data_IF_071112188473
#
_entry.id   IF_071112188473
#
_cell.length_a   1.000
_cell.length_b   1.000
_cell.length_c   1.000
_cell.angle_alpha   90.00
_cell.angle_beta   90.00
_cell.angle_gamma   90.00
#
_symmetry.space_group_name_H-M   'P 1'
#
loop_
_entity.id
_entity.type
_entity.pdbx_description
1 polymer ?
#
# COMPACT_ATOMS: atom_id res chain seq x y z
N UNK A 1 -16.60 -15.58 9.54
CA UNK A 1 -17.01 -14.30 8.80
C UNK A 1 -18.23 -13.35 9.33
N UNK A 2 -17.20 -12.18 9.96
CA UNK A 2 -18.17 -11.34 10.34
C UNK A 2 -18.19 -10.42 9.25
N UNK A 3 -19.65 -9.77 9.27
CA UNK A 3 -19.68 -8.74 8.50
C UNK A 3 -18.81 -7.51 8.60
N UNK A 4 -18.54 -6.86 7.82
CA UNK A 4 -17.47 -5.92 7.96
C UNK A 4 -19.22 -4.54 7.75
N UNK A 5 -19.25 -4.26 8.91
CA UNK A 5 -20.39 -3.27 9.48
C UNK A 5 -20.44 -1.76 8.09
N UNK A 6 -21.08 -1.62 7.41
CA UNK A 6 -21.72 -0.79 6.87
C UNK A 6 -21.06 0.89 7.65
N UNK A 7 -19.93 1.00 6.62
CA UNK A 7 -18.79 2.32 6.45
C UNK A 7 -19.71 3.62 5.64
N UNK A 8 -20.77 3.64 5.85
CA UNK A 8 -21.42 5.04 5.02
C UNK A 8 -19.81 5.94 4.70
N UNK A 9 -20.00 5.93 3.35
CA UNK A 9 -18.83 7.15 2.59
C UNK A 9 -19.25 8.69 2.60
N UNK A 10 -19.93 8.92 4.17
CA UNK A 10 -20.29 10.13 4.39
C UNK A 10 -19.30 10.38 6.15
N UNK A 11 -18.72 9.99 6.21
CA UNK A 11 -18.05 9.84 7.40
C UNK A 11 -16.79 11.67 7.27
N UNK A 12 -17.63 12.80 7.64
CA UNK A 12 -17.02 13.95 7.13
C UNK A 12 -15.37 13.54 8.46
N UNK A 13 -14.81 15.29 8.82
CA UNK A 13 -13.25 14.67 8.93
C UNK A 13 -13.10 13.76 10.54
N UNK A 14 -12.50 13.05 10.54
CA UNK A 14 -12.10 11.91 11.15
C UNK A 14 -12.37 12.83 13.13
N UNK A 15 -12.93 12.01 14.09
CA UNK A 15 -13.21 12.81 15.14
C UNK A 15 -11.91 12.16 15.92
N UNK A 16 -10.83 12.94 16.08
CA UNK A 16 -10.16 12.24 17.33
C UNK A 16 -10.55 11.97 18.32
N UNK A 17 -10.56 10.62 18.99
CA UNK A 17 -11.21 10.56 20.08
C UNK A 17 -10.96 9.00 19.66
N UNK A 18 -10.18 8.32 20.90
CA UNK A 18 -10.11 6.89 20.73
C UNK A 18 -11.38 6.10 20.70
N UNK A 19 -11.94 6.19 19.86
CA UNK A 19 -13.54 5.32 20.03
C UNK A 19 -12.99 3.82 20.22
N UNK A 20 -13.94 3.17 21.12
CA UNK A 20 -13.97 1.59 21.24
C UNK A 20 -14.28 0.84 20.71
N UNK A 21 -13.66 1.08 19.16
CA UNK A 21 -13.63 0.55 17.72
C UNK A 21 -12.14 -0.17 17.80
N UNK A 22 -12.20 -1.71 18.22
CA UNK A 22 -11.05 -2.13 17.68
C UNK A 22 -10.30 -1.50 16.18
N UNK A 23 -8.67 -1.09 16.97
CA UNK A 23 -8.17 -0.62 15.83
C UNK A 23 -7.49 -1.48 15.21
N UNK A 24 -6.70 -1.94 14.01
CA UNK A 24 -5.85 -2.84 13.37
C UNK A 24 -4.35 -1.73 13.55
N UNK A 25 -3.47 -2.56 13.37
CA UNK A 25 -2.12 -2.26 13.55
C UNK A 25 -1.87 -3.22 12.13
N UNK A 26 -1.07 -2.43 11.64
CA UNK A 26 0.17 -3.30 10.08
C UNK A 26 1.05 -2.83 10.12
N UNK A 27 2.42 -3.44 9.95
CA UNK A 27 3.59 -3.17 9.60
C UNK A 27 3.99 -1.95 10.35
N UNK A 28 4.77 -1.82 11.73
CA UNK A 28 5.48 -1.13 12.56
C UNK A 28 7.39 -1.30 12.46
N UNK A 29 7.42 0.19 12.20
CA UNK A 29 8.96 0.30 11.53
C UNK A 29 9.35 1.96 12.10
N UNK A 30 10.79 1.22 12.90
CA UNK A 30 11.21 2.77 13.06
C UNK A 30 12.26 3.14 12.39
N UNK A 31 11.95 4.88 11.97
CA UNK A 31 12.88 5.57 11.04
C UNK A 31 14.47 5.03 11.32
N UNK A 32 15.50 5.77 10.82
CA UNK A 32 16.89 6.09 11.37
C UNK A 32 17.00 6.93 11.96
N UNK A 33 15.77 7.67 12.79
CA UNK A 33 15.90 8.86 13.46
C UNK A 33 14.82 8.56 15.21
N UNK A 34 14.79 7.10 15.06
CA UNK A 34 13.92 6.57 16.11
C UNK A 34 12.31 7.19 16.50
N UNK A 35 11.70 7.67 15.40
CA UNK A 35 10.13 7.91 14.75
C UNK A 35 9.72 6.13 14.56
N UNK A 36 8.46 5.99 15.23
CA UNK A 36 8.15 4.58 15.01
C UNK A 36 6.71 5.15 14.06
N UNK A 37 6.63 4.73 12.85
CA UNK A 37 5.51 4.87 11.96
C UNK A 37 4.52 3.36 11.66
N UNK A 38 3.89 3.26 11.82
CA UNK A 38 2.44 2.24 11.80
C UNK A 38 1.74 2.44 10.44
N UNK A 39 1.09 1.49 9.76
CA UNK A 39 -0.17 1.52 8.92
C UNK A 39 -0.98 1.08 9.98
N UNK A 40 -2.40 1.93 9.82
CA UNK A 40 -3.49 1.72 10.84
C UNK A 40 -5.04 2.15 10.09
N UNK A 41 -6.03 1.24 10.19
CA UNK A 41 -7.06 1.32 9.50
C UNK A 41 -8.20 2.41 10.53
N UNK A 42 -7.85 3.19 11.41
CA UNK A 42 -8.24 3.81 12.16
C UNK A 42 -9.40 5.12 11.76
N UNK A 43 -8.73 5.73 10.10
CA UNK A 43 -9.39 6.56 9.54
C UNK A 43 -10.68 5.77 8.64
N UNK A 44 -10.45 4.31 8.25
CA UNK A 44 -11.54 3.64 7.53
C UNK A 44 -10.91 3.00 6.88
N UNK A 45 -9.38 3.65 6.08
CA UNK A 45 -8.18 2.89 5.18
C UNK A 45 -7.27 2.64 6.00
N UNK A 46 -6.36 1.82 5.51
CA UNK A 46 -5.27 1.68 6.11
C UNK A 46 -4.19 2.78 5.87
N UNK A 47 -3.88 3.70 6.78
CA UNK A 47 -2.90 5.19 6.09
C UNK A 47 -1.55 4.96 7.26
N UNK A 48 -1.07 5.55 6.70
CA UNK A 48 0.58 5.93 7.62
C UNK A 48 0.39 6.73 9.31
N UNK A 49 0.74 6.72 9.56
CA UNK A 49 0.93 7.16 10.93
C UNK A 49 1.89 7.64 12.27
N UNK A 50 2.80 8.24 12.03
CA UNK A 50 3.76 8.76 12.86
C UNK A 50 3.51 8.35 14.76
N UNK A 51 3.90 8.12 15.21
CA UNK A 51 3.66 8.26 16.66
C UNK A 51 4.53 8.51 17.17
N UNK A 52 3.80 9.87 17.94
CA UNK A 52 4.68 10.77 19.05
C UNK A 52 3.85 11.21 20.49
N UNK A 53 4.68 11.54 21.07
CA UNK A 53 4.05 11.87 22.80
C UNK A 53 2.64 11.82 22.67
N UNK A 54 1.86 12.62 21.66
CA UNK A 54 0.57 13.43 22.04
C UNK A 54 0.01 12.28 21.10
N UNK A 55 0.46 10.84 20.87
CA UNK A 55 -0.51 10.39 20.04
C UNK A 55 -0.27 9.99 18.43
N UNK A 56 -0.65 9.48 17.39
CA UNK A 56 -0.58 9.08 16.13
C UNK A 56 -0.98 9.90 15.06
N UNK A 57 -0.10 10.76 14.49
CA UNK A 57 -0.17 11.85 13.88
C UNK A 57 -0.07 10.95 12.71
N UNK A 58 -0.80 11.16 11.25
CA UNK A 58 -1.10 10.90 9.77
C UNK A 58 -0.38 11.47 9.11
N UNK A 59 0.40 10.68 8.37
CA UNK A 59 2.13 11.17 7.69
C UNK A 59 1.02 11.64 6.13
N UNK A 60 0.06 10.98 5.50
CA UNK A 60 0.08 11.19 4.08
C UNK A 60 -1.72 10.56 3.98
N UNK A 61 -2.89 11.01 4.66
CA UNK A 61 -4.04 10.94 4.97
C UNK A 61 -4.44 10.63 3.55
N UNK A 62 -5.04 9.53 3.17
CA UNK A 62 -5.72 9.07 1.63
C UNK A 62 -6.89 8.71 1.85
N UNK A 63 -8.02 8.42 0.94
CA UNK A 63 -8.91 7.02 0.99
C UNK A 63 -8.07 6.31 -0.30
N UNK A 64 -7.12 5.78 0.25
CA UNK A 64 -6.34 4.89 -0.14
C UNK A 64 -5.53 3.77 0.76
N UNK A 65 -5.19 2.54 0.47
CA UNK A 65 -5.03 1.90 1.55
C UNK A 65 -3.44 1.68 0.94
N UNK A 66 -2.48 1.81 2.49
CA UNK A 66 -1.06 1.29 2.32
C UNK A 66 -0.70 0.30 3.02
N UNK A 67 -2.03 -0.32 3.51
CA UNK A 67 -1.80 -2.08 3.77
C UNK A 67 -2.59 -3.14 3.22
N UNK A 68 -2.27 -3.87 3.85
CA UNK A 68 -3.41 -4.95 3.05
C UNK A 68 -3.29 -5.90 4.28
N UNK A 69 -4.37 -7.07 3.91
CA UNK A 69 -4.53 -8.76 4.94
C UNK A 69 -2.95 -8.62 5.64
N UNK A 70 -3.46 -8.95 6.75
CA UNK A 70 -2.59 -9.77 7.76
C UNK A 70 -2.23 -11.25 7.76
N UNK A 71 -2.61 -12.26 6.65
CA UNK A 71 -2.73 -13.80 6.73
C UNK A 71 -1.49 -14.20 6.58
N UNK A 72 -0.24 -13.92 6.61
CA UNK A 72 1.15 -14.32 6.92
C UNK A 72 2.18 -13.17 7.75
N UNK A 73 2.86 -13.36 8.14
CA UNK A 73 3.95 -12.50 9.14
C UNK A 73 4.61 -11.64 7.67
N UNK A 74 5.72 -11.30 8.17
CA UNK A 74 6.78 -10.64 7.33
C UNK A 74 6.12 -10.05 6.37
N UNK A 75 4.88 -9.39 6.09
CA UNK A 75 4.50 -8.90 4.57
C UNK A 75 5.25 -7.28 5.17
N UNK A 76 5.49 -6.41 4.21
CA UNK A 76 6.01 -5.49 4.38
C UNK A 76 5.30 -4.72 2.79
N UNK A 77 4.99 -3.39 3.19
CA UNK A 77 4.47 -2.83 1.69
C UNK A 77 5.12 -1.22 1.89
N UNK A 78 6.05 -0.71 3.22
CA UNK A 78 6.50 0.53 2.90
C UNK A 78 7.70 0.19 4.02
N UNK A 79 8.66 0.79 3.43
CA UNK A 79 10.42 1.07 3.69
C UNK A 79 10.96 2.41 3.76
N UNK A 80 11.97 2.55 5.32
CA UNK A 80 12.26 4.05 4.86
C UNK A 80 13.41 3.77 3.90
N UNK A 81 13.80 4.72 3.57
CA UNK A 81 15.19 5.59 2.36
C UNK A 81 15.96 6.02 3.26
N UNK A 82 15.42 7.05 3.65
CA UNK A 82 16.09 8.06 4.58
C UNK A 82 15.59 8.44 5.80
N UNK A 83 16.18 9.15 6.85
CA UNK A 83 15.57 9.70 7.83
C UNK A 83 14.09 10.48 7.67
N UNK A 84 13.93 10.98 6.29
CA UNK A 84 12.85 11.99 5.95
C UNK A 84 11.78 11.62 4.53
N UNK A 85 12.29 9.94 4.25
CA UNK A 85 11.52 9.64 2.58
C UNK A 85 11.78 8.36 3.32
N UNK A 86 10.41 7.61 2.89
CA UNK A 86 9.87 6.47 2.80
C UNK A 86 9.58 5.84 1.15
N UNK A 87 9.66 4.74 0.83
CA UNK A 87 9.06 4.03 -0.56
C UNK A 87 7.63 3.66 0.49
N UNK A 88 6.78 3.30 -0.22
CA UNK A 88 5.20 2.66 -0.15
C UNK A 88 4.48 2.30 -1.18
N UNK A 89 3.76 1.22 -0.87
CA UNK A 89 2.77 0.97 -2.12
C UNK A 89 1.65 1.18 -1.34
N UNK A 90 0.86 1.72 -2.17
CA UNK A 90 -0.54 2.29 -2.21
C UNK A 90 -1.71 2.23 -3.18
N UNK A 91 -2.73 2.56 -3.19
CA UNK A 91 -3.69 2.28 -3.58
C UNK A 91 -4.89 2.26 -3.61
N UNK A 92 -6.24 1.55 -4.61
CA UNK A 92 -7.32 1.17 -4.60
C UNK A 92 -7.94 0.32 -5.48
N UNK A 93 -8.81 -0.41 -5.08
CA UNK A 93 -9.46 -1.27 -5.81
C UNK A 93 -8.72 -2.43 -6.44
N UNK A 94 -7.44 -2.78 -5.60
CA UNK A 94 -6.86 -4.23 -5.57
C UNK A 94 -5.70 -3.62 -6.52
N UNK A 95 -5.50 -2.35 -7.28
CA UNK A 95 -4.37 -2.21 -7.71
C UNK A 95 -3.45 -1.25 -7.02
N UNK A 96 -2.30 -1.63 -6.70
CA UNK A 96 -0.74 -1.00 -5.96
C UNK A 96 -0.31 -0.30 -7.17
N UNK A 97 0.19 1.04 -6.52
CA UNK A 97 1.38 1.95 -7.20
C UNK A 97 2.53 2.05 -6.11
N UNK A 98 3.88 2.08 -6.58
CA UNK A 98 4.79 2.37 -5.84
C UNK A 98 5.31 3.94 -5.55
N UNK A 99 5.02 4.68 -4.66
CA UNK A 99 5.68 5.77 -4.48
C UNK A 99 6.53 6.50 -3.13
N UNK A 100 6.92 7.57 -3.98
CA UNK A 100 8.27 7.93 -2.57
C UNK A 100 7.32 9.02 -1.62
N UNK A 101 7.28 9.16 -0.75
CA UNK A 101 6.50 9.62 0.34
C UNK A 101 7.98 10.71 1.01
N UNK A 102 7.64 11.72 1.23
CA UNK A 102 8.25 12.65 2.48
C UNK A 102 7.42 12.86 3.34
N UNK A 103 8.41 12.42 4.67
CA UNK A 103 7.26 12.30 5.79
C UNK A 103 7.52 13.38 6.83
N UNK A 104 7.94 14.68 6.16
CA UNK A 104 7.72 16.20 6.37
C UNK A 104 6.83 16.93 5.74
N UNK A 105 6.46 16.74 4.82
CA UNK A 105 5.78 17.20 3.93
C UNK A 105 4.27 16.63 3.67
N UNK A 106 4.42 15.16 3.65
CA UNK A 106 3.09 14.36 3.47
C UNK A 106 2.78 14.33 1.95
N UNK A 107 4.08 14.82 1.43
CA UNK A 107 3.95 14.54 -0.42
C UNK A 107 4.47 13.25 -1.02
N UNK A 108 3.22 12.55 -1.99
CA UNK A 108 3.68 11.18 -2.41
C UNK A 108 3.71 11.74 -3.92
N UNK A 109 4.86 10.76 -4.05
CA UNK A 109 5.44 10.81 -5.64
C UNK A 109 4.95 9.27 -5.68
N UNK A 110 4.26 9.50 -6.97
CA UNK A 110 4.29 7.86 -7.64
C UNK A 110 5.09 7.71 -8.53
N UNK A 111 5.97 6.19 -8.77
CA UNK A 111 7.16 6.02 -9.27
C UNK A 111 5.94 5.04 -10.71
N UNK A 112 6.78 5.63 -11.54
CA UNK A 112 6.38 4.86 -12.84
C UNK A 112 6.97 3.63 -13.06
N UNK A 113 6.11 2.69 -12.86
CA UNK A 113 6.50 0.84 -12.52
C UNK A 113 5.57 0.57 -13.68
N UNK A 114 5.84 -0.13 -14.10
CA UNK A 114 5.08 -1.52 -14.76
C UNK A 114 4.52 -2.51 -14.17
N UNK A 115 3.94 -2.37 -12.63
CA UNK A 115 3.77 -3.13 -11.49
C UNK A 115 2.63 -3.06 -10.80
N UNK A 116 1.38 -3.42 -10.59
CA UNK A 116 0.29 -3.18 -9.85
C UNK A 116 0.35 -3.87 -8.44
N UNK A 117 1.32 -4.77 -8.19
CA UNK A 117 0.99 -5.64 -7.01
C UNK A 117 2.87 -5.61 -6.60
N UNK A 118 2.69 -4.79 -5.40
CA UNK A 118 4.37 -4.66 -4.41
C UNK A 118 4.35 -5.45 -3.13
N UNK A 119 5.03 -6.56 -2.80
CA UNK A 119 5.16 -7.07 -1.66
C UNK A 119 6.22 -6.99 -1.21
N UNK A 120 6.86 -7.43 0.17
CA UNK A 120 7.83 -8.13 0.42
C UNK A 120 9.06 -6.81 0.48
N UNK A 121 8.56 -5.29 0.25
CA UNK A 121 9.37 -4.23 0.09
C UNK A 121 11.00 -3.91 0.97
N UNK A 122 11.68 -3.89 0.38
CA UNK A 122 13.42 -3.64 1.50
C UNK A 122 13.72 -2.41 0.77
N UNK A 123 14.74 -1.97 1.48
CA UNK A 123 15.44 -0.95 0.65
C UNK A 123 16.78 -0.58 1.74
N UNK A 124 17.83 -0.65 1.12
CA UNK A 124 19.23 -0.37 1.66
C UNK A 124 20.04 0.07 0.38
N UNK A 125 20.30 1.66 1.13
CA UNK A 125 21.01 2.61 0.50
C UNK A 125 20.35 3.14 -0.71
N UNK A 126 20.60 3.22 -1.65
CA UNK A 126 19.71 3.32 -2.89
C UNK A 126 19.54 2.48 -3.79
N UNK A 127 18.99 0.91 -3.24
CA UNK A 127 18.50 -0.06 -4.03
C UNK A 127 17.24 -0.17 -2.95
N UNK A 128 16.27 -0.35 -4.06
CA UNK A 128 14.63 -1.26 -3.20
C UNK A 128 14.60 -2.44 -3.84
N UNK A 129 14.28 -3.28 -3.55
CA UNK A 129 13.58 -4.96 -3.90
C UNK A 129 12.21 -5.38 -3.34
N UNK A 130 11.31 -5.66 -4.01
CA UNK A 130 9.97 -6.10 -3.77
C UNK A 130 10.00 -7.39 -4.66
N UNK A 131 9.10 -7.98 -4.08
CA UNK A 131 8.10 -8.93 -5.60
C UNK A 131 6.99 -7.97 -6.36
N UNK A 132 7.14 -8.06 -7.43
CA UNK A 132 6.22 -6.99 -8.17
C UNK A 132 5.73 -7.94 -9.41
N UNK A 133 4.13 -8.01 -9.42
CA UNK A 133 3.11 -8.21 -10.38
C UNK A 133 2.69 -7.73 -11.18
N UNK A 134 1.70 -8.29 -12.10
CA UNK A 134 0.98 -7.02 -12.50
C UNK A 134 -0.43 -8.54 -13.38
N UNK A 135 -1.37 -7.71 -14.43
CA UNK A 135 -2.76 -8.37 -14.58
C UNK A 135 -1.99 -9.30 -15.96
N UNK A 136 -0.78 -9.13 -16.40
CA UNK A 136 -0.20 -9.45 -17.64
C UNK A 136 1.03 -9.91 -16.88
N UNK A 137 1.95 -10.07 -16.21
CA UNK A 137 2.66 -9.90 -15.79
C UNK A 137 3.21 -11.13 -14.54
N UNK A 138 3.80 -12.35 -14.65
CA UNK A 138 3.88 -12.82 -13.72
C UNK A 138 4.52 -12.33 -12.72
N UNK A 139 4.39 -12.81 -11.35
CA UNK A 139 5.12 -12.33 -10.17
C UNK A 139 6.47 -12.23 -10.68
N UNK A 140 7.74 -11.59 -9.90
CA UNK A 140 9.14 -11.30 -10.27
C UNK A 140 9.50 -10.87 -8.50
N UNK A 141 10.89 -11.08 -8.54
CA UNK A 141 11.53 -10.37 -7.58
C UNK A 141 12.25 -9.42 -8.62
N UNK A 142 11.98 -7.84 -8.26
CA UNK A 142 12.41 -6.72 -8.59
C UNK A 142 13.76 -6.44 -7.64
N UNK A 143 14.62 -5.95 -8.40
CA UNK A 143 15.63 -4.38 -7.84
C UNK A 143 15.32 -3.38 -8.38
N UNK A 144 15.29 -2.20 -7.92
CA UNK A 144 15.01 -0.98 -7.96
C UNK A 144 15.96 0.15 -7.47
N UNK A 145 16.47 0.55 -8.44
CA UNK A 145 17.59 1.34 -8.40
C UNK A 145 16.68 3.09 -8.42
N UNK A 146 16.94 3.77 -6.64
CA UNK A 146 16.25 4.50 -6.59
C UNK A 146 16.67 6.30 -7.06
N UNK A 147 18.01 6.03 -7.92
CA UNK A 147 18.45 6.97 -8.41
C UNK A 147 17.94 7.80 -9.93
N UNK A 148 17.56 6.38 -10.40
CA UNK A 148 17.21 6.66 -11.89
C UNK A 148 15.72 5.77 -11.93
N UNK A 149 15.33 5.46 -10.88
CA UNK A 149 13.79 4.57 -11.44
C UNK A 149 13.98 3.51 -12.15
N UNK A 150 15.22 3.00 -12.38
CA UNK A 150 15.15 1.44 -13.28
C UNK A 150 14.69 0.09 -12.46
N UNK A 151 14.26 -0.54 -13.20
CA UNK A 151 13.94 -1.68 -12.54
C UNK A 151 14.91 -2.54 -13.15
N UNK A 152 15.07 -3.71 -12.56
CA UNK A 152 15.73 -5.04 -12.89
C UNK A 152 15.34 -6.18 -12.10
N UNK A 153 14.52 -6.80 -13.01
CA UNK A 153 13.85 -8.61 -12.59
C UNK A 153 15.24 -9.22 -12.63
N UNK A 154 15.11 -9.66 -11.14
CA UNK A 154 16.38 -10.80 -10.63
C UNK A 154 15.90 -12.32 -10.84
N UNK A 155 14.61 -12.99 -10.86
CA UNK A 155 13.94 -13.89 -10.98
C UNK A 155 12.43 -13.76 -11.45
N UNK A 156 11.91 -14.58 -12.14
CA UNK A 156 10.42 -14.57 -12.36
C UNK A 156 10.42 -15.91 -11.50
N UNK A 157 8.71 -15.52 -11.22
CA UNK A 157 7.99 -16.77 -10.32
C UNK A 157 7.27 -17.85 -11.90
N UNK A 158 7.56 -17.13 -12.80
CA UNK A 158 6.57 -18.25 -13.69
C UNK A 158 8.07 -17.97 -15.09
N UNK A 159 8.20 -18.95 -16.25
CA UNK A 159 8.54 -18.72 -17.28
C UNK A 159 8.02 -19.49 -18.32
N UNK A 160 6.71 -19.69 -17.91
CA UNK A 160 5.72 -20.21 -19.14
C UNK A 160 5.31 -18.77 -19.64
N UNK A 161 4.95 -19.21 -20.75
CA UNK A 161 4.75 -18.01 -22.35
C UNK A 161 4.08 -17.95 -22.29
N UNK A 162 2.85 -17.15 -22.25
CA UNK A 162 1.55 -17.30 -22.98
C UNK A 162 1.21 -16.32 -24.14
N UNK A 163 0.63 -16.86 -24.95
CA UNK A 163 -0.14 -16.09 -26.39
C UNK A 163 -0.67 -14.56 -25.48
N UNK A 164 -0.25 -13.17 -25.80
CA UNK A 164 -0.43 -12.18 -25.23
C UNK A 164 -2.42 -12.18 -25.26
N UNK A 165 -2.51 -13.08 -26.60
CA UNK A 165 -4.32 -12.69 -26.89
C UNK A 165 -4.95 -13.35 -25.92
N UNK A 166 -4.81 -14.51 -25.13
CA UNK A 166 -5.36 -15.23 -23.88
C UNK A 166 -5.46 -14.13 -22.35
N UNK A 167 -4.36 -13.24 -22.48
CA UNK A 167 -4.31 -12.07 -21.22
C UNK A 167 -4.98 -11.22 -21.25
N UNK A 168 -6.36 -10.91 -20.12
CA UNK A 168 -6.81 -9.96 -20.19
C UNK A 168 -6.76 -9.10 -19.34
N UNK A 169 -6.37 -7.80 -19.74
CA UNK A 169 -6.16 -6.55 -18.27
C UNK A 169 -7.74 -6.53 -18.01
N UNK A 170 -7.55 -6.95 -16.16
CA UNK A 170 -8.70 -6.78 -15.99
C UNK A 170 -9.35 -5.41 -15.52
N UNK A 171 -10.73 -4.91 -15.99
CA UNK A 171 -11.30 -3.45 -15.44
C UNK A 171 -11.94 -3.15 -14.80
N UNK A 172 -11.87 -2.25 -13.35
CA UNK A 172 -12.60 -2.07 -12.41
C UNK A 172 -13.68 -1.71 -12.70
N UNK A 173 -14.84 -1.88 -11.99
CA UNK A 173 -15.97 -1.71 -12.11
C UNK A 173 -16.82 -1.70 -10.76
N UNK A 174 -18.15 -0.46 -10.65
CA UNK A 174 -18.71 -0.61 -9.39
C UNK A 174 -20.29 -0.97 -10.11
N UNK A 175 -20.95 -0.98 -9.13
CA UNK A 175 -22.40 -1.66 -9.30
C UNK A 175 -23.22 -1.84 -8.16
N UNK A 176 -24.30 -0.98 -8.45
CA UNK A 176 -25.58 -1.09 -7.36
C UNK A 176 -26.22 -2.43 -7.13
N UNK A 177 -25.69 -2.78 -5.49
CA UNK A 177 -26.37 -4.27 -5.17
C UNK A 177 -27.49 -4.23 -4.42
N UNK A 178 -27.96 -4.80 -3.78
CA UNK A 178 -29.59 -5.27 -2.91
C UNK A 178 -29.02 -4.11 -1.79
N UNK A 179 -30.50 -2.97 -1.86
CA UNK A 179 -30.83 -2.15 -1.16
C UNK A 179 -29.80 -0.69 -1.33
N UNK A 180 -29.54 -1.00 -2.70
CA UNK A 180 -28.58 0.91 -3.22
C UNK A 180 -27.15 0.75 -2.79
N UNK A 181 -26.78 -0.30 -1.76
CA UNK A 181 -25.66 -0.19 -1.80
C UNK A 181 -24.31 -0.81 -3.06
N UNK A 182 -23.07 0.09 -2.99
CA UNK A 182 -22.16 -0.24 -4.20
C UNK A 182 -21.29 -1.29 -3.66
N UNK A 183 -21.05 -1.98 -4.48
CA UNK A 183 -20.00 -3.43 -5.09
C UNK A 183 -19.26 -3.00 -6.05
N UNK A 184 -17.85 -3.74 -5.89
CA UNK A 184 -16.97 -3.93 -6.61
C UNK A 184 -16.59 -4.64 -7.42
N UNK A 185 -16.05 -4.96 -8.30
CA UNK A 185 -16.07 -6.14 -8.99
C UNK A 185 -14.57 -5.91 -10.03
N UNK A 186 -13.77 -6.72 -10.72
CA UNK A 186 -12.81 -6.69 -12.39
C UNK A 186 -13.22 -7.69 -13.04
#
# INVERSE_FOLDING_TARGET
>A
WRRSGDRDARKGPARAGAGDGGEAIFQAEFSHAGTLTVVSDRSGWWNLYQLRDRGAVPVCPRAEEFGGPQWVFGLSRDAFVSGGTMLCAHGVGGQSRLGRLDLQTGALEDLQLPYTSFDGLRVEGQRACFVGAGPVRPSAVVALDLGTNRCRELRLGSTLEFDPSHLVVPQAFEFESVDGRRSHAW
#
